data_IF_200359554147
#
_entry.id   IF_200359554147
#
_cell.length_a   1.000
_cell.length_b   1.000
_cell.length_c   1.000
_cell.angle_alpha   90.00
_cell.angle_beta   90.00
_cell.angle_gamma   90.00
#
_symmetry.space_group_name_H-M   'P 1'
#
loop_
_entity.id
_entity.type
_entity.pdbx_description
1 polymer ?
#
# COMPACT_ATOMS: atom_id res chain seq x y z
N UNK A 1 -16.64 11.34 6.28
CA UNK A 1 -16.90 11.08 4.85
C UNK A 1 -15.32 10.37 4.36
N UNK A 2 -15.12 9.27 5.04
CA UNK A 2 -13.51 9.11 4.87
C UNK A 2 -13.26 8.27 3.35
N UNK A 3 -12.33 9.48 2.57
CA UNK A 3 -11.88 9.36 1.20
C UNK A 3 -10.99 8.03 1.47
N UNK A 4 -11.39 6.87 0.44
CA UNK A 4 -10.40 5.72 0.49
C UNK A 4 -9.06 6.35 0.05
N UNK A 5 -8.12 6.53 1.00
CA UNK A 5 -6.96 7.07 1.10
C UNK A 5 -5.93 5.98 1.13
N UNK A 6 -5.24 5.72 0.28
CA UNK A 6 -3.74 4.63 -0.01
C UNK A 6 -2.90 5.64 1.36
N UNK A 7 -2.40 4.23 2.08
CA UNK A 7 -0.90 5.03 3.08
C UNK A 7 -0.03 4.27 2.74
N UNK A 8 0.70 5.93 1.64
CA UNK A 8 1.73 5.71 1.22
C UNK A 8 2.25 5.57 -0.41
N UNK A 9 2.83 5.24 -1.00
CA UNK A 9 3.27 5.05 -2.58
C UNK A 9 2.46 3.75 -2.93
N UNK A 10 1.54 4.19 -3.96
CA UNK A 10 1.00 3.20 -4.54
C UNK A 10 1.18 3.03 -5.94
N UNK A 11 1.54 1.36 -6.64
CA UNK A 11 2.00 1.21 -7.95
C UNK A 11 0.90 0.88 -8.07
N UNK A 12 0.20 0.91 -9.72
CA UNK A 12 -0.32 0.77 -10.59
C UNK A 12 -0.16 0.52 -12.14
N UNK A 13 -0.09 -0.75 -12.19
CA UNK A 13 0.77 -0.62 -13.90
C UNK A 13 -0.59 -0.50 -14.73
N UNK A 14 -0.31 -0.01 -15.83
CA UNK A 14 -1.13 0.62 -16.88
C UNK A 14 -2.42 -0.40 -16.84
N UNK A 15 -2.17 -1.61 -16.96
CA UNK A 15 -2.82 -2.58 -17.99
C UNK A 15 -4.09 -2.98 -17.05
N UNK A 16 -3.99 -2.18 -15.36
CA UNK A 16 -4.82 -2.24 -14.03
C UNK A 16 -5.26 -0.77 -13.82
N UNK A 17 -5.06 -0.32 -14.69
CA UNK A 17 -5.73 1.09 -14.55
C UNK A 17 -7.34 1.07 -13.84
N UNK A 18 -8.19 0.42 -14.44
CA UNK A 18 -9.42 -0.07 -14.08
C UNK A 18 -10.07 -0.23 -13.07
N UNK A 19 -8.35 -1.21 -12.61
CA UNK A 19 -8.75 -2.33 -11.44
C UNK A 19 -9.32 -1.41 -10.24
N UNK A 20 -10.37 -1.51 -8.97
CA UNK A 20 -10.57 -1.00 -8.07
C UNK A 20 -9.24 -1.43 -7.13
N UNK A 21 -8.20 -0.88 -6.28
CA UNK A 21 -7.71 -1.54 -4.87
C UNK A 21 -8.28 -0.86 -3.92
N UNK A 22 -8.35 -2.10 -2.88
CA UNK A 22 -9.21 -2.01 -1.48
C UNK A 22 -7.38 -2.50 -0.67
N UNK A 23 -7.50 -1.03 0.27
CA UNK A 23 -5.87 -1.53 0.60
C UNK A 23 -6.44 -2.53 2.01
N UNK A 24 -6.07 -3.59 2.23
CA UNK A 24 -5.71 -4.28 3.46
C UNK A 24 -4.35 -4.22 4.43
N UNK A 25 -3.44 -3.60 3.90
CA UNK A 25 -2.09 -3.85 4.89
C UNK A 25 -1.38 -2.26 4.30
N UNK A 26 -0.96 -1.79 4.82
CA UNK A 26 0.21 -0.52 5.00
C UNK A 26 1.89 -1.20 5.10
N UNK A 27 2.93 -1.24 4.38
CA UNK A 27 3.95 -1.70 4.53
C UNK A 27 3.79 -3.33 4.37
N UNK A 28 5.39 -3.16 5.04
CA UNK A 28 5.29 -4.86 4.88
C UNK A 28 6.00 -5.42 6.08
N UNK A 29 5.66 -6.83 6.47
CA UNK A 29 6.46 -7.36 7.69
C UNK A 29 7.98 -7.21 7.81
N UNK A 30 8.58 -7.24 6.74
CA UNK A 30 9.97 -7.83 6.68
C UNK A 30 10.56 -6.63 6.58
N UNK A 31 9.97 -5.83 5.80
CA UNK A 31 10.69 -3.88 5.82
C UNK A 31 12.49 -3.94 5.93
N UNK A 32 13.11 -5.00 5.24
CA UNK A 32 14.45 -5.27 5.05
C UNK A 32 15.34 -5.55 3.76
N UNK A 33 13.74 -5.60 2.76
CA UNK A 33 14.88 -5.86 1.64
C UNK A 33 15.75 -4.56 0.81
N UNK A 34 16.79 -5.73 0.10
CA UNK A 34 17.68 -4.54 0.07
C UNK A 34 17.32 -3.51 -1.39
N UNK A 35 16.26 -4.32 -2.26
CA UNK A 35 15.42 -3.66 -3.56
C UNK A 35 13.96 -3.09 -3.66
N UNK A 36 13.41 -3.07 -2.22
CA UNK A 36 12.19 -2.65 -2.21
C UNK A 36 12.12 -1.35 -1.69
N UNK A 37 11.99 -0.44 -2.76
CA UNK A 37 11.67 0.59 -2.95
C UNK A 37 10.15 1.40 -2.40
N UNK A 38 9.07 0.12 -2.70
CA UNK A 38 8.06 0.58 -2.24
C UNK A 38 7.61 1.23 -0.68
N UNK A 39 8.13 0.01 -0.11
CA UNK A 39 7.63 0.13 1.33
C UNK A 39 8.64 0.97 2.22
N UNK A 40 9.90 1.60 1.43
CA UNK A 40 10.76 2.17 2.26
C UNK A 40 10.38 3.28 2.82
N UNK A 41 10.93 3.71 4.57
CA UNK A 41 10.04 4.23 5.56
C UNK A 41 8.87 3.80 5.93
N UNK A 42 7.42 3.48 5.55
CA UNK A 42 6.49 2.80 5.64
C UNK A 42 6.33 1.64 6.95
N UNK A 43 6.20 1.74 7.97
CA UNK A 43 5.55 0.76 8.82
C UNK A 43 4.86 -0.03 8.52
N UNK A 44 4.79 -1.27 8.89
CA UNK A 44 3.93 -2.65 8.36
C UNK A 44 2.15 -2.14 9.40
N UNK A 45 1.38 -2.07 9.11
CA UNK A 45 0.00 -1.96 10.05
C UNK A 45 -0.92 -2.46 9.09
N UNK A 46 -2.21 -3.19 9.87
CA UNK A 46 -3.56 -3.51 9.30
C UNK A 46 -4.21 -2.40 8.65
N UNK A 47 -4.76 -2.04 7.29
CA UNK A 47 -5.91 -1.04 7.60
C UNK A 47 -7.47 -1.24 8.19
N UNK A 48 -7.94 0.16 8.51
CA UNK A 48 -8.93 -0.22 9.56
C UNK A 48 -10.14 -0.41 8.81
N UNK A 49 -10.78 -1.55 9.09
CA UNK A 49 -12.18 -2.01 7.92
C UNK A 49 -13.36 -1.13 8.93
N UNK A 50 -13.46 -0.28 9.33
CA UNK A 50 -14.27 0.19 9.89
C UNK A 50 -15.28 1.45 9.01
#
# INVERSE_FOLDING_TARGET
>A
MELLHFTGQVWRPPYEASSQLLQVTAGCTHNKCKFCSLYHGTKFRLSPIT
#
